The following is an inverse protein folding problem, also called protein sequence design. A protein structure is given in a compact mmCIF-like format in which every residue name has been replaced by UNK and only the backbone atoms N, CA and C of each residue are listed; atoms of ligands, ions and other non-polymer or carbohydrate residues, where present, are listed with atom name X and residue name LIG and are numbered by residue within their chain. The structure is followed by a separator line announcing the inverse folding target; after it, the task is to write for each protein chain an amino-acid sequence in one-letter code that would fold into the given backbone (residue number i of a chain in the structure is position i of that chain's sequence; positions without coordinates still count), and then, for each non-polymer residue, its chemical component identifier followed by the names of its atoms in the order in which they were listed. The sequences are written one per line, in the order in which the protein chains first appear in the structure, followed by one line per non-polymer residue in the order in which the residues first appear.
data_IF_677532700361
#
_entry.id   IF_677532700361
#
_cell.length_a   1.000
_cell.length_b   1.000
_cell.length_c   1.000
_cell.angle_alpha   90.00
_cell.angle_beta   90.00
_cell.angle_gamma   90.00
#
_symmetry.space_group_name_H-M   'P 1'
#
loop_
_entity.id
_entity.type
_entity.pdbx_description
1 polymer ?
#
# COMPACT_ATOMS: atom_id res chain seq x y z
N UNK A 1 5.09 3.73 8.11
CA UNK A 1 4.64 2.46 9.25
C UNK A 1 3.37 2.55 9.72
N UNK A 2 2.94 4.36 10.13
CA UNK A 2 1.70 5.18 10.61
C UNK A 2 0.65 4.49 9.61
N UNK A 3 0.43 5.21 8.61
CA UNK A 3 -0.15 4.83 7.53
C UNK A 3 -0.78 3.98 7.26
N UNK A 4 -0.25 2.73 7.60
CA UNK A 4 -0.17 1.00 7.12
C UNK A 4 -0.49 0.50 8.69
N UNK A 5 -0.46 0.96 9.58
CA UNK A 5 -0.30 0.20 10.90
C UNK A 5 -2.42 0.70 11.22
N UNK A 6 -2.87 1.72 10.58
CA UNK A 6 -4.27 2.61 11.09
C UNK A 6 -4.77 1.78 9.78
N UNK A 7 -4.56 1.10 9.01
CA UNK A 7 -5.78 0.87 7.45
C UNK A 7 -5.90 -0.95 6.97
N UNK A 8 -5.84 -1.52 8.38
CA UNK A 8 -5.91 -3.13 7.87
C UNK A 8 -5.36 -3.38 6.59
N UNK A 9 -4.16 -3.45 6.43
CA UNK A 9 -3.27 -4.03 5.28
C UNK A 9 -3.06 -5.30 5.59
N UNK A 10 -2.65 -6.31 4.18
CA UNK A 10 -2.19 -7.34 4.64
C UNK A 10 -0.86 -6.96 3.74
N UNK A 11 -0.10 -8.35 4.40
CA UNK A 11 1.81 -8.82 4.17
C UNK A 11 1.65 -9.54 3.09
N UNK A 12 2.03 -9.43 2.04
CA UNK A 12 2.52 -10.19 0.99
C UNK A 12 4.42 -10.17 0.59
N UNK A 13 4.61 -11.76 0.73
CA UNK A 13 6.40 -12.65 0.71
C UNK A 13 6.37 -12.41 -1.11
N UNK A 14 6.67 -11.94 -1.51
CA UNK A 14 6.85 -12.17 -3.01
C UNK A 14 8.16 -11.98 -3.70
N UNK A 15 9.15 -12.01 -4.29
CA UNK A 15 9.77 -12.12 -5.57
C UNK A 15 10.11 -10.35 -6.14
N UNK A 16 9.10 -10.31 -6.94
CA UNK A 16 8.58 -9.66 -8.13
C UNK A 16 7.47 -9.27 -7.74
N UNK A 17 7.27 -7.99 -7.62
CA UNK A 17 6.07 -7.14 -7.29
C UNK A 17 4.73 -7.38 -8.53
N UNK A 18 3.66 -7.83 -8.37
CA UNK A 18 2.67 -8.39 -9.61
C UNK A 18 2.16 -7.65 -10.33
N UNK A 19 2.09 -8.18 -11.89
CA UNK A 19 1.14 -6.50 -13.02
C UNK A 19 2.41 -6.12 -13.43
N UNK A 20 1.73 -4.56 -14.40
CA UNK A 20 2.99 -3.79 -14.66
C UNK A 20 2.78 -2.68 -13.88
N UNK A 21 4.01 -2.82 -13.53
CA UNK A 21 4.49 -1.55 -13.13
C UNK A 21 4.54 0.07 -13.78
N UNK A 22 3.56 1.00 -12.80
CA UNK A 22 3.71 2.48 -13.44
C UNK A 22 5.46 2.85 -13.84
N UNK A 23 5.22 3.35 -15.25
CA UNK A 23 6.39 4.20 -15.91
C UNK A 23 6.15 5.74 -15.40
N UNK A 24 7.34 6.16 -15.35
CA UNK A 24 8.01 7.23 -14.29
C UNK A 24 7.00 8.49 -14.68
N UNK A 25 6.22 8.76 -16.50
CA UNK A 25 5.93 9.27 -16.96
C UNK A 25 4.45 9.26 -15.78
N UNK A 26 3.80 8.21 -15.82
CA UNK A 26 2.60 7.76 -15.13
C UNK A 26 2.79 8.55 -13.42
N UNK A 27 3.83 7.59 -13.31
CA UNK A 27 3.84 8.50 -11.50
C UNK A 27 4.30 9.26 -11.00
N UNK A 28 5.14 10.50 -12.09
CA UNK A 28 5.48 11.93 -11.71
C UNK A 28 4.25 12.23 -11.65
N UNK A 29 2.87 12.61 -12.11
CA UNK A 29 1.64 12.87 -11.45
C UNK A 29 1.44 12.68 -10.28
N UNK A 30 1.96 11.93 -9.42
CA UNK A 30 1.61 12.16 -7.94
C UNK A 30 3.13 12.82 -7.16
N UNK A 31 3.65 13.25 -7.75
CA UNK A 31 4.60 13.79 -7.64
C UNK A 31 4.19 15.35 -6.84
N UNK A 32 4.73 15.85 -5.21
CA UNK A 32 4.26 16.89 -4.62
C UNK A 32 3.82 16.31 -2.95
N UNK A 33 2.92 17.29 -2.53
CA UNK A 33 2.93 17.27 -0.94
C UNK A 33 1.23 16.75 -0.85
N UNK A 34 0.74 15.88 0.02
CA UNK A 34 0.01 15.48 0.55
C UNK A 34 -0.61 15.01 1.46
N UNK A 35 -2.11 15.06 2.01
CA UNK A 35 -2.17 15.37 3.21
C UNK A 35 -3.65 14.43 3.74
N UNK A 36 -3.82 13.67 4.62
CA UNK A 36 -4.59 12.82 5.04
C UNK A 36 -5.94 13.95 5.71
N UNK A 37 -7.10 13.99 6.02
CA UNK A 37 -7.94 13.87 6.79
C UNK A 37 -7.37 14.32 8.04
N UNK A 38 -6.67 13.56 8.79
CA UNK A 38 -5.92 13.64 10.03
C UNK A 38 -4.82 14.74 10.05
N UNK A 39 -4.48 15.20 8.87
CA UNK A 39 -3.03 16.15 8.56
C UNK A 39 -1.86 15.97 8.98
N UNK A 40 -1.84 14.34 8.70
CA UNK A 40 -0.93 13.82 8.44
C UNK A 40 -0.23 14.12 6.85
N UNK A 41 1.13 14.83 7.08
CA UNK A 41 1.79 15.32 5.39
C UNK A 41 2.93 14.22 4.54
N UNK A 42 2.82 14.63 3.91
CA UNK A 42 3.58 13.37 2.53
C UNK A 42 4.35 13.80 1.88
N UNK A 43 5.57 14.10 1.57
CA UNK A 43 5.98 13.91 0.18
C UNK A 43 5.94 13.21 -0.82
N UNK A 44 6.03 13.13 -1.78
CA UNK A 44 5.95 12.03 -3.07
C UNK A 44 7.12 12.67 -3.61
N UNK A 45 8.10 11.70 -3.96
CA UNK A 45 9.00 12.20 -5.42
C UNK A 45 9.30 10.35 -5.95
N UNK A 46 8.96 10.97 -7.52
CA UNK A 46 9.20 9.46 -8.08
C UNK A 46 10.68 9.23 -8.48
N UNK A 47 11.09 7.92 -8.48
CA UNK A 47 12.22 7.60 -8.87
C UNK A 47 12.10 7.18 -10.22
N UNK A 48 13.71 6.94 -10.92
CA UNK A 48 13.52 7.20 -12.33
C UNK A 48 12.91 5.57 -12.90
N UNK A 49 12.84 4.72 -12.00
CA UNK A 49 12.08 3.15 -12.28
C UNK A 49 10.82 3.26 -12.28
N UNK A 50 10.21 4.71 -12.05
CA UNK A 50 8.76 4.69 -11.68
C UNK A 50 8.45 3.83 -10.51
N UNK A 51 8.83 3.80 -9.53
CA UNK A 51 8.50 4.00 -8.06
C UNK A 51 8.24 5.52 -7.00
N UNK A 52 7.95 5.33 -6.06
CA UNK A 52 7.71 6.53 -5.53
C UNK A 52 8.35 6.69 -4.37
N UNK A 53 9.30 7.53 -3.97
CA UNK A 53 10.09 7.56 -1.91
C UNK A 53 9.01 8.80 -1.71
N UNK A 54 8.24 8.10 -0.66
CA UNK A 54 6.99 8.62 0.41
C UNK A 54 7.95 9.21 1.31
N UNK A 55 8.20 10.11 1.77
CA UNK A 55 8.36 11.08 3.36
C UNK A 55 7.81 11.54 3.94
N UNK A 56 7.77 11.02 5.00
CA UNK A 56 6.70 11.75 6.06
C UNK A 56 7.05 12.45 7.48
N UNK A 57 7.94 13.85 7.56
CA UNK A 57 7.66 14.08 8.97
C UNK A 57 7.39 14.21 9.82
N UNK A 58 7.81 13.25 10.99
CA UNK A 58 7.31 13.08 12.03
C UNK A 58 8.13 13.74 13.16
N UNK A 59 7.19 14.11 14.32
CA UNK A 59 7.57 14.99 15.12
C UNK A 59 7.69 13.54 16.60
N UNK A 60 9.10 13.50 16.68
CA UNK A 60 9.52 12.69 17.78
C UNK A 60 9.22 12.70 19.19
N UNK A 61 9.37 14.07 19.42
CA UNK A 61 9.32 14.92 20.68
C UNK A 61 8.91 16.35 20.44
N UNK A 62 9.38 17.64 21.39
CA UNK A 62 9.33 19.06 21.26
C UNK A 62 10.40 19.57 20.28
N UNK A 63 11.55 18.66 20.33
CA UNK A 63 12.20 19.79 19.31
C UNK A 63 12.65 18.94 18.39
N UNK A 64 12.36 17.58 18.07
CA UNK A 64 13.04 16.90 16.93
C UNK A 64 11.81 16.34 15.61
N UNK A 65 12.20 16.80 14.56
CA UNK A 65 11.35 15.76 13.57
C UNK A 65 12.65 14.64 12.85
N UNK A 66 11.79 13.54 12.39
CA UNK A 66 12.33 12.46 11.93
C UNK A 66 11.81 12.70 10.53
N UNK A 67 12.44 12.55 9.59
CA UNK A 67 12.38 12.39 8.23
C UNK A 67 12.18 10.53 8.00
N UNK A 68 11.04 9.95 7.99
CA UNK A 68 10.81 8.64 7.41
C UNK A 68 10.34 8.19 6.21
N UNK A 69 10.89 7.40 5.65
CA UNK A 69 11.01 7.71 4.22
C UNK A 69 10.40 6.28 3.95
N UNK A 70 9.76 5.94 2.94
CA UNK A 70 9.51 4.61 2.39
C UNK A 70 9.66 4.56 1.08
N UNK A 71 10.34 3.43 0.46
CA UNK A 71 9.38 3.33 -1.34
C UNK A 71 8.35 2.60 -1.79
N UNK A 72 7.79 2.86 -2.27
CA UNK A 72 6.55 2.37 -2.86
C UNK A 72 6.53 2.22 -4.45
N UNK A 73 5.89 0.94 -4.83
CA UNK A 73 6.01 0.61 -6.01
C UNK A 73 4.00 0.51 -6.28
N UNK A 74 3.78 1.14 -7.63
CA UNK A 74 2.17 1.34 -8.36
C UNK A 74 2.41 0.28 -9.50
N UNK A 75 1.61 -0.58 -9.20
CA UNK A 75 1.15 -1.60 -10.15
C UNK A 75 -0.12 -1.97 -10.86
N UNK A 76 -0.24 -1.86 -11.79
CA UNK A 76 -1.53 -2.59 -12.74
C UNK A 76 -1.55 -3.80 -12.97
N UNK A 77 -3.17 -4.50 -11.84
CA UNK A 77 -3.23 -6.09 -12.12
C UNK A 77 -5.22 -5.90 -12.42
N UNK A 78 -5.26 -6.28 -13.75
CA UNK A 78 -6.63 -6.21 -14.11
C UNK A 78 -7.09 -5.13 -14.11
N UNK A 79 -8.15 -5.12 -13.65
CA UNK A 79 -8.57 -3.43 -13.27
C UNK A 79 -8.13 -2.83 -12.34
N UNK A 80 -7.04 -3.19 -11.17
CA UNK A 80 -6.95 -2.57 -10.04
C UNK A 80 -5.38 -2.11 -10.05
N UNK A 81 -5.37 -1.03 -9.78
CA UNK A 81 -3.73 -0.10 -9.71
C UNK A 81 -3.92 -0.49 -7.98
N UNK A 82 -2.17 -0.62 -7.61
CA UNK A 82 -2.30 -1.28 -6.43
C UNK A 82 -0.85 -0.66 -6.30
N UNK A 83 -0.69 -0.13 -5.22
CA UNK A 83 0.39 0.62 -3.92
C UNK A 83 1.08 -0.47 -3.27
N UNK A 84 2.09 -0.73 -3.82
CA UNK A 84 3.13 -1.78 -2.69
C UNK A 84 4.38 -0.97 -1.96
N UNK A 85 4.06 -0.97 -0.67
CA UNK A 85 5.02 -0.73 0.14
C UNK A 85 5.79 -1.41 0.86
N UNK A 86 7.32 -0.92 0.50
CA UNK A 86 8.05 -1.89 1.50
C UNK A 86 8.09 -2.02 3.04
N UNK A 87 7.84 -3.49 3.74
CA UNK A 87 8.16 -3.81 4.59
C UNK A 87 9.54 -3.70 5.43
N UNK A 88 10.13 -2.62 6.21
CA UNK A 88 11.44 -2.62 6.72
C UNK A 88 11.96 -3.73 7.42
N UNK A 89 10.54 -4.18 8.16
CA UNK A 89 11.02 -4.96 9.42
C UNK A 89 11.70 -6.73 8.95
N UNK A 90 12.10 -7.39 7.87
CA UNK A 90 12.56 -8.51 7.73
C UNK A 90 13.83 -9.65 6.86
N UNK A 91 14.48 -9.41 7.32
CA UNK A 91 15.96 -10.46 6.48
C UNK A 91 15.87 -11.53 6.34
N UNK A 92 14.26 -11.82 5.19
CA UNK A 92 14.33 -12.97 4.52
C UNK A 92 14.60 -13.41 3.34
N UNK A 93 14.78 -13.88 2.79
CA UNK A 93 15.23 -14.45 1.54
C UNK A 93 14.15 -13.85 0.21
N UNK A 94 13.05 -13.18 0.29
CA UNK A 94 11.93 -12.95 -0.18
C UNK A 94 11.55 -11.47 0.47
N UNK A 95 11.21 -10.30 -0.65
CA UNK A 95 10.84 -9.14 -0.03
C UNK A 95 9.50 -8.91 0.65
N UNK A 96 9.48 -8.24 1.41
CA UNK A 96 7.90 -8.54 2.16
C UNK A 96 7.42 -6.60 1.68
N UNK A 97 6.13 -6.96 1.23
CA UNK A 97 5.31 -5.71 0.99
C UNK A 97 4.09 -5.60 1.71
N UNK A 98 3.67 -4.70 1.91
CA UNK A 98 1.89 -4.45 2.13
C UNK A 98 1.69 -3.54 0.83
N UNK A 99 1.12 -3.95 0.89
CA UNK A 99 -0.54 -3.48 -0.38
C UNK A 99 -1.68 -2.70 0.00
N UNK A 100 -1.75 -1.92 -0.92
CA UNK A 100 -3.07 -1.05 -1.05
C UNK A 100 -3.73 -1.03 -2.52
N UNK A 101 -4.93 -0.85 -2.62
CA UNK A 101 -6.12 -0.36 -4.08
C UNK A 101 -5.61 1.40 -3.58
N UNK A 102 -5.15 1.18 -4.89
CA UNK A 102 -5.33 3.37 -5.74
C UNK A 102 -6.28 3.70 -6.39
N UNK A 103 -7.05 4.40 -5.85
CA UNK A 103 -8.22 4.95 -6.65
C UNK A 103 -8.01 6.88 -6.77
N UNK A 104 -7.63 7.34 -8.26
CA UNK A 104 -7.43 8.70 -8.28
C UNK A 104 -8.61 9.09 -8.69
N UNK A 105 -9.47 9.64 -7.79
CA UNK A 105 -10.52 10.43 -8.46
C UNK A 105 -10.32 12.00 -9.26
N UNK A 106 -8.72 12.74 -9.26
CA UNK A 106 -8.71 13.68 -9.67
C UNK A 106 -7.39 13.76 -9.73
N UNK A 107 -6.29 14.76 -10.17
CA UNK A 107 -5.36 14.75 -10.07
C UNK A 107 -5.06 15.25 -8.63
N UNK A 108 -5.93 16.15 -7.64
CA UNK A 108 -5.76 16.23 -6.51
C UNK A 108 -6.33 15.49 -5.19
N UNK A 109 -6.45 14.41 -5.72
CA UNK A 109 -7.40 13.25 -5.23
C UNK A 109 -6.71 11.79 -5.13
N UNK A 110 -6.08 11.36 -4.28
CA UNK A 110 -6.02 10.11 -4.38
C UNK A 110 -6.94 9.54 -3.50
N UNK A 111 -6.91 8.36 -3.55
CA UNK A 111 -8.11 7.62 -2.21
C UNK A 111 -7.08 5.79 -1.90
N UNK A 112 -6.58 5.68 -1.14
CA UNK A 112 -6.17 4.31 -0.66
C UNK A 112 -7.28 3.47 -0.38
N UNK A 113 -7.25 2.20 -0.48
CA UNK A 113 -8.26 1.36 0.24
C UNK A 113 -7.67 0.07 0.36
N UNK A 114 -7.92 -0.21 1.79
CA UNK A 114 -7.02 -1.41 2.19
C UNK A 114 -8.02 -3.07 1.83
N UNK A 115 -6.92 -3.84 1.88
CA UNK A 115 -7.80 -5.22 1.46
C UNK A 115 -8.58 -5.43 2.57
N UNK A 116 -9.67 -6.46 2.17
CA UNK A 116 -10.50 -7.14 2.98
C UNK A 116 -9.93 -8.34 3.60
N UNK A 117 -9.32 -8.36 4.76
CA UNK A 117 -8.60 -8.81 5.49
C UNK A 117 -9.27 -10.64 5.51
N UNK A 118 -10.32 -10.70 5.80
CA UNK A 118 -11.10 -11.54 6.03
C UNK A 118 -11.57 -12.50 4.54
N UNK A 119 -11.78 -11.51 3.16
CA UNK A 119 -11.98 -12.52 2.42
C UNK A 119 -10.00 -13.17 1.75
N UNK A 120 -9.18 -12.64 2.19
CA UNK A 120 -8.30 -13.13 2.02
C UNK A 120 -7.71 -14.20 2.83
N UNK A 121 -8.35 -14.29 4.00
CA UNK A 121 -8.19 -15.70 4.95
C UNK A 121 -8.93 -16.63 4.54
N UNK A 122 -10.66 -16.47 4.15
CA UNK A 122 -11.25 -17.46 2.79
C UNK A 122 -10.19 -17.79 1.88
N UNK A 123 -9.48 -16.66 1.12
CA UNK A 123 -8.85 -17.40 -0.27
C UNK A 123 -8.18 -18.66 0.37
N UNK A 124 -6.93 -18.06 1.59
CA UNK A 124 -6.41 -19.04 1.80
C UNK A 124 -6.67 -20.31 2.52
N UNK A 125 -7.36 -20.29 3.05
CA UNK A 125 -8.60 -21.99 3.33
C UNK A 125 -9.03 -22.04 2.25
N UNK A 126 -9.45 -22.21 1.38
CA UNK A 126 -9.57 -22.31 0.28
C UNK A 126 -8.89 -22.58 -0.95
N UNK A 127 -7.40 -22.60 -0.98
CA UNK A 127 -6.13 -22.44 -1.57
C UNK A 127 -6.48 -21.64 -2.55
N UNK A 128 -6.81 -21.18 -2.59
CA UNK A 128 -6.90 -20.04 -3.95
C UNK A 128 -5.40 -19.45 -4.08
N UNK A 129 -5.08 -19.05 -2.39
CA UNK A 129 -3.31 -18.53 -2.65
C UNK A 129 -2.87 -19.12 -1.55
N UNK A 130 -1.85 -19.26 -2.17
CA UNK A 130 -0.82 -20.07 -0.65
C UNK A 130 -0.63 -18.61 0.84
N UNK A 131 -0.71 -19.21 1.66
CA UNK A 131 -0.67 -18.13 2.72
C UNK A 131 -0.68 -18.54 4.48
N UNK A 132 -0.60 -17.76 5.07
CA UNK A 132 -1.11 -17.67 6.53
C UNK A 132 -2.17 -16.67 7.29
N UNK A 133 -2.79 -17.24 8.28
CA UNK A 133 -3.14 -16.33 9.12
C UNK A 133 -2.51 -15.98 10.19
N UNK A 134 -2.17 -14.88 10.72
CA UNK A 134 -1.15 -14.46 11.86
C UNK A 134 -2.18 -13.39 13.02
N UNK A 135 -1.97 -14.07 13.62
CA UNK A 135 -2.93 -13.41 15.22
C UNK A 135 -1.99 -12.89 15.51
N UNK A 136 -2.32 -11.46 15.95
CA UNK A 136 -1.41 -10.85 17.19
C UNK A 136 -1.87 -11.74 18.87
N UNK A 137 -0.84 -12.10 19.45
CA UNK A 137 -0.64 -12.28 20.64
C UNK A 137 -1.70 -12.00 21.93
N UNK A 138 -2.29 -10.66 21.43
CA UNK A 138 -2.66 -10.07 22.53
C UNK A 138 -3.94 -9.56 21.98
N UNK A 139 -4.60 -9.62 20.83
CA UNK A 139 -5.26 -8.64 19.61
C UNK A 139 -6.17 -10.08 19.14
N UNK A 140 -7.56 -9.68 18.84
CA UNK A 140 -8.91 -10.73 17.74
C UNK A 140 -8.04 -10.17 16.60
N UNK A 141 -7.33 -9.25 16.43
CA UNK A 141 -6.81 -8.86 15.22
C UNK A 141 -6.14 -9.76 14.51
N UNK A 142 -5.80 -10.14 13.33
CA UNK A 142 -5.03 -10.86 12.25
C UNK A 142 -4.46 -9.89 11.29
N UNK A 143 -3.17 -10.53 10.65
CA UNK A 143 -2.91 -10.48 9.27
C UNK A 143 -2.94 -11.88 8.25
N UNK A 144 -3.57 -11.54 7.00
CA UNK A 144 -3.52 -12.79 6.18
C UNK A 144 -1.93 -12.40 5.53
N UNK A 145 -0.82 -13.42 6.00
CA UNK A 145 0.55 -13.37 5.09
C UNK A 145 0.54 -14.08 4.42
N UNK A 146 0.69 -13.57 2.57
CA UNK A 146 0.35 -14.19 1.76
C UNK A 146 2.18 -14.51 1.28
N UNK A 147 2.11 -16.34 1.09
CA UNK A 147 3.36 -16.26 0.82
C UNK A 147 3.26 -17.51 -0.31
N UNK A 148 3.64 -16.65 -1.80
CA UNK A 148 2.88 -17.29 -2.70
C UNK A 148 4.53 -17.39 -3.83
N UNK A 149 4.13 -17.87 -4.86
CA UNK A 149 4.93 -16.97 -5.97
C UNK A 149 4.06 -16.06 -6.71
N UNK A 150 4.59 -15.38 -7.75
CA UNK A 150 3.80 -14.12 -7.47
C UNK A 150 2.55 -14.45 -8.85
N UNK A 151 2.55 -15.20 -9.35
CA UNK A 151 2.26 -15.88 -10.99
C UNK A 151 0.48 -16.06 -9.97
N UNK A 152 0.07 -16.80 -8.61
CA UNK A 152 -1.09 -17.05 -8.41
C UNK A 152 -1.51 -16.02 -8.06
N UNK A 153 -1.00 -15.41 -7.01
CA UNK A 153 -1.31 -14.21 -6.64
C UNK A 153 -1.28 -13.26 -7.15
N UNK A 154 -0.82 -13.08 -8.79
CA UNK A 154 -1.56 -12.06 -9.19
C UNK A 154 -2.70 -12.24 -10.47
N UNK A 155 -2.87 -14.29 -10.50
CA UNK A 155 -4.06 -14.34 -11.38
C UNK A 155 -5.24 -14.05 -10.53
N UNK A 156 -4.94 -14.28 -9.24
CA UNK A 156 -6.39 -13.84 -7.85
C UNK A 156 -6.61 -12.61 -7.83
N UNK A 157 -5.57 -11.61 -8.12
CA UNK A 157 -5.69 -10.00 -8.39
C UNK A 157 -6.71 -9.75 -9.33
N UNK A 158 -5.72 -10.42 -10.38
CA UNK A 158 -7.00 -9.66 -11.72
C UNK A 158 -8.23 -10.54 -11.99
N UNK A 159 -8.20 -11.74 -11.45
CA UNK A 159 -9.75 -12.09 -11.48
C UNK A 159 -10.92 -11.69 -10.83
N UNK A 160 -10.42 -11.03 -9.31
CA UNK A 160 -11.94 -10.70 -8.39
C UNK A 160 -12.19 -9.47 -8.58
N UNK A 161 -13.03 -8.99 -8.29
CA UNK A 161 -13.62 -7.82 -8.21
C UNK A 161 -13.19 -6.92 -7.29
N UNK A 162 -13.06 -5.81 -7.19
CA UNK A 162 -12.41 -4.68 -6.07
C UNK A 162 -13.36 -5.05 -5.05
N UNK A 163 -14.86 -5.32 -4.79
CA UNK A 163 -15.65 -5.26 -3.51
C UNK A 163 -15.32 -6.22 -2.99
N UNK A 164 -15.11 -7.17 -3.96
CA UNK A 164 -14.51 -8.76 -3.20
C UNK A 164 -13.13 -8.50 -2.76
N UNK A 165 -12.07 -7.78 -2.80
CA UNK A 165 -10.95 -7.86 -2.43
C UNK A 165 -10.79 -6.70 -1.48
N UNK A 166 -11.15 -5.60 -1.57
CA UNK A 166 -10.67 -4.36 -0.51
C UNK A 166 -12.24 -3.59 0.14
N UNK A 167 -12.24 -3.38 0.90
CA UNK A 167 -12.98 -2.53 2.15
C UNK A 167 -12.80 -1.06 1.61
N UNK A 168 -14.03 -0.70 1.10
CA UNK A 168 -14.18 0.68 0.69
C UNK A 168 -14.97 1.33 1.83
N UNK A 169 -15.12 0.92 3.11
CA UNK A 169 -15.51 1.93 4.00
C UNK A 169 -14.32 1.81 4.67
N UNK A 170 -13.67 1.68 4.29
CA UNK A 170 -11.53 1.82 5.24
C UNK A 170 -10.83 2.60 4.74
N UNK A 171 -11.47 3.97 3.87
CA UNK A 171 -10.39 4.63 2.86
C UNK A 171 -9.74 5.72 3.03
N UNK A 172 -8.93 5.76 2.85
CA UNK A 172 -7.57 7.10 3.46
C UNK A 172 -7.82 8.05 2.22
N UNK A 173 -7.96 9.04 2.38
CA UNK A 173 -8.31 10.64 1.57
C UNK A 173 -7.06 11.18 1.28
N UNK A 174 -6.22 11.29 -0.04
CA UNK A 174 -5.03 12.02 0.23
C UNK A 174 -5.30 13.21 -0.56
N UNK A 175 -5.29 14.77 0.02
CA UNK A 175 -5.92 15.53 -1.14
C UNK A 175 -3.91 16.02 -1.63
N UNK A 176 -4.54 16.95 -2.44
CA UNK A 176 -3.17 17.87 -2.59
C UNK A 176 -2.71 18.81 -1.97
N UNK A 177 -1.88 18.94 -1.15
CA UNK A 177 -1.56 20.37 -0.85
C UNK A 177 -0.74 21.37 -2.07
N UNK A 178 -1.66 22.66 -1.57
CA UNK A 178 -0.88 23.97 -2.46
C UNK A 178 -0.42 24.57 -1.58
N UNK A 179 1.27 24.29 -2.22
CA UNK A 179 1.89 25.63 -1.25
C UNK A 179 1.54 27.14 -1.70
N UNK A 180 1.13 28.23 -0.82
CA UNK A 180 0.23 29.37 -1.07
C UNK A 180 1.72 30.35 -1.15
N UNK A 181 2.00 30.89 -1.86
CA UNK A 181 3.47 32.13 -1.90
C UNK A 181 2.89 33.10 -1.65
N UNK A 182 2.92 33.80 -0.48
CA UNK A 182 2.63 35.11 -0.12
C UNK A 182 3.99 36.06 -0.47
#
# INVERSE_FOLDING_TARGET
MLLVTIAGCQVVHIRDIPGDAWQWETSKTLTGWWATKTGDVFQVIPLHDGSLLIGHPTRTSEEEFEAISTIATISTVGDHNLIFLKNKKQKDEEPSFLFLLVETSSDELIVLIPPKGDSFVDMIDKHEVNGKRVKYKNSDEFIALITSDSGSFKTMLASKSTEELFDSKLKIELSRVKLLHD
#
